data_IF_761406710481
#
_entry.id   IF_761406710481
#
_cell.length_a   1.000
_cell.length_b   1.000
_cell.length_c   1.000
_cell.angle_alpha   90.00
_cell.angle_beta   90.00
_cell.angle_gamma   90.00
#
_symmetry.space_group_name_H-M   'P 1'
#
loop_
_entity.id
_entity.type
_entity.pdbx_description
1 polymer ?
#
# COMPACT_ATOMS: atom_id res chain seq x y z
N UNK A 1 11.17 24.21 9.65
CA UNK A 1 10.22 23.63 9.71
C UNK A 1 9.15 24.49 10.46
N UNK A 2 7.82 24.57 9.95
CA UNK A 2 6.97 25.39 11.40
C UNK A 2 6.87 23.81 12.13
N UNK A 3 7.34 24.04 13.62
CA UNK A 3 6.69 23.00 14.29
C UNK A 3 5.67 22.76 14.58
N UNK A 4 4.87 21.61 13.58
CA UNK A 4 3.38 21.56 13.51
C UNK A 4 2.97 21.11 14.98
N UNK A 5 3.45 20.75 15.74
CA UNK A 5 3.27 20.13 16.91
C UNK A 5 2.03 18.95 16.96
N UNK A 6 1.79 18.45 15.74
CA UNK A 6 0.45 17.39 15.47
C UNK A 6 0.93 16.48 16.44
N UNK A 7 2.07 15.84 16.77
CA UNK A 7 2.48 14.79 17.28
C UNK A 7 2.60 14.73 18.67
N UNK A 8 2.65 16.02 19.28
CA UNK A 8 2.79 16.47 20.35
C UNK A 8 1.41 15.93 21.29
N UNK A 9 0.38 15.75 20.45
CA UNK A 9 -1.45 15.18 20.99
C UNK A 9 -1.33 14.16 20.53
N UNK A 10 -0.56 13.34 19.59
CA UNK A 10 -0.87 11.59 19.66
C UNK A 10 -1.21 11.07 20.90
N UNK A 11 -0.74 11.35 22.49
CA UNK A 11 -1.12 10.59 23.53
C UNK A 11 -2.35 11.74 24.09
N UNK A 12 -2.92 12.91 23.24
CA UNK A 12 -4.23 13.27 23.49
C UNK A 12 -5.03 13.18 23.09
N UNK A 13 -5.19 12.75 21.65
CA UNK A 13 -6.44 11.80 20.78
C UNK A 13 -6.64 10.78 21.14
N UNK A 14 -7.45 11.12 21.85
CA UNK A 14 -8.78 10.01 22.76
C UNK A 14 -9.21 9.10 21.61
N UNK A 15 -8.15 7.65 21.88
CA UNK A 15 -8.65 6.66 21.03
C UNK A 15 -10.33 7.13 20.55
N UNK A 16 -11.14 6.74 19.75
CA UNK A 16 -12.43 6.51 19.79
C UNK A 16 -12.77 5.54 20.59
N UNK A 17 -13.72 5.76 21.62
CA UNK A 17 -14.10 4.98 22.59
C UNK A 17 -14.07 3.79 21.80
N UNK A 18 -13.99 2.59 22.39
CA UNK A 18 -13.99 1.07 22.21
C UNK A 18 -15.67 1.16 21.89
N UNK A 19 -16.49 1.34 22.55
CA UNK A 19 -17.61 1.22 22.59
C UNK A 19 -19.33 1.95 21.55
N UNK A 20 -18.52 3.44 21.35
CA UNK A 20 -19.30 4.30 19.98
C UNK A 20 -18.25 3.92 18.77
N UNK A 21 -17.48 3.26 18.59
CA UNK A 21 -16.80 3.27 17.17
C UNK A 21 -16.60 1.99 16.23
N UNK A 22 -16.74 1.12 17.11
CA UNK A 22 -17.46 -0.66 17.19
C UNK A 22 -18.82 -0.56 17.37
N UNK A 23 -19.59 -0.46 17.34
CA UNK A 23 -21.47 -1.40 17.44
C UNK A 23 -20.56 -2.73 17.57
N UNK A 24 -20.32 -3.80 18.31
CA UNK A 24 -20.38 -5.15 18.28
C UNK A 24 -21.00 -5.44 17.45
N UNK A 25 -20.54 -6.04 16.33
CA UNK A 25 -21.54 -6.97 15.46
C UNK A 25 -22.64 -7.48 15.38
N UNK A 26 -23.90 -7.06 15.94
CA UNK A 26 -24.78 -8.03 15.77
C UNK A 26 -25.02 -9.01 15.45
N UNK A 27 -24.81 -10.39 15.77
CA UNK A 27 -24.82 -11.69 15.14
C UNK A 27 -26.60 -11.77 14.69
N UNK A 28 -27.09 -10.83 15.54
CA UNK A 28 -29.17 -11.01 14.97
C UNK A 28 -28.90 -9.91 13.52
N UNK A 29 -28.59 -9.62 13.29
CA UNK A 29 -28.38 -8.88 11.72
C UNK A 29 -27.27 -9.43 10.73
N UNK A 30 -26.77 -10.67 10.62
CA UNK A 30 -26.67 -11.38 9.56
C UNK A 30 -27.27 -11.65 8.56
N UNK A 31 -28.33 -11.71 8.50
CA UNK A 31 -29.41 -12.52 7.62
C UNK A 31 -29.71 -11.14 6.64
N UNK A 32 -29.30 -9.98 6.97
CA UNK A 32 -29.87 -8.76 6.61
C UNK A 32 -28.74 -8.49 4.97
N UNK A 33 -27.37 -8.81 5.50
CA UNK A 33 -26.31 -8.74 4.54
C UNK A 33 -26.31 -10.53 4.06
N UNK A 34 -26.53 -11.21 4.73
CA UNK A 34 -26.54 -12.64 3.47
C UNK A 34 -27.86 -12.68 2.56
N UNK A 35 -28.53 -11.52 2.61
CA UNK A 35 -29.64 -11.32 1.73
C UNK A 35 -28.69 -10.34 0.68
N UNK A 36 -28.03 -9.27 0.73
CA UNK A 36 -27.51 -8.16 -0.26
C UNK A 36 -26.14 -9.02 -0.35
N UNK A 37 -25.69 -10.17 -0.49
CA UNK A 37 -24.52 -10.58 -0.47
C UNK A 37 -24.99 -11.54 -1.98
N UNK A 38 -24.23 -10.57 -3.08
CA UNK A 38 -24.20 -11.08 -4.67
C UNK A 38 -23.77 -13.39 -4.61
N UNK A 39 -25.05 -13.90 -4.63
CA UNK A 39 -25.16 -15.22 -4.94
C UNK A 39 -23.58 -16.10 -5.23
N UNK A 40 -22.52 -15.22 -6.30
CA UNK A 40 -21.62 -15.87 -6.82
C UNK A 40 -20.27 -15.22 -6.76
N UNK A 41 -20.75 -14.80 -4.98
CA UNK A 41 -19.22 -14.63 -4.72
C UNK A 41 -18.42 -15.97 -3.71
N UNK A 42 -17.62 -15.77 -4.31
CA UNK A 42 -16.61 -16.60 -3.38
C UNK A 42 -16.12 -16.51 -2.62
N UNK A 43 -16.22 -16.41 -1.18
CA UNK A 43 -15.43 -15.87 0.19
C UNK A 43 -14.43 -16.68 0.01
N UNK A 44 -13.43 -16.04 0.69
CA UNK A 44 -11.67 -16.77 1.26
C UNK A 44 -12.40 -17.56 1.97
N UNK A 45 -11.04 -18.03 1.91
CA UNK A 45 -10.87 -19.35 3.35
C UNK A 45 -10.76 -18.50 4.42
N UNK A 46 -11.33 -19.07 5.58
CA UNK A 46 -11.12 -18.61 7.16
C UNK A 46 -9.41 -18.46 7.60
N UNK A 47 -8.43 -18.95 7.07
CA UNK A 47 -6.86 -19.14 6.95
C UNK A 47 -6.46 -18.25 6.12
N UNK A 48 -6.86 -17.73 5.03
CA UNK A 48 -6.86 -16.69 3.68
C UNK A 48 -7.08 -15.17 4.00
N UNK A 49 -8.25 -14.95 4.93
CA UNK A 49 -8.75 -13.92 5.33
C UNK A 49 -7.78 -13.68 6.89
N UNK A 50 -7.37 -14.20 7.39
CA UNK A 50 -6.41 -14.04 8.94
C UNK A 50 -5.22 -13.68 8.05
N UNK A 51 -4.63 -14.36 7.32
CA UNK A 51 -3.69 -13.79 6.38
C UNK A 51 -3.50 -12.69 5.58
N UNK A 52 -4.74 -12.13 5.01
CA UNK A 52 -4.94 -10.79 4.29
C UNK A 52 -5.00 -9.57 5.18
N UNK A 53 -5.32 -10.28 6.87
CA UNK A 53 -5.69 -8.96 7.58
C UNK A 53 -4.26 -8.93 7.73
N UNK A 54 -3.31 -9.60 8.31
CA UNK A 54 -1.89 -9.56 8.70
C UNK A 54 -1.18 -8.94 7.55
N UNK A 55 -0.96 -9.43 6.32
CA UNK A 55 -0.51 -9.01 5.65
C UNK A 55 -0.61 -7.21 5.06
N UNK A 56 -2.41 -7.11 5.43
CA UNK A 56 -2.13 -5.38 5.29
C UNK A 56 -2.62 -4.93 6.55
N UNK A 57 -2.05 -5.62 7.70
CA UNK A 57 -1.73 -4.83 8.87
C UNK A 57 -0.06 -4.36 8.46
N UNK A 58 0.68 -5.22 7.92
CA UNK A 58 1.97 -5.11 8.24
C UNK A 58 2.09 -4.04 6.83
N UNK A 59 1.25 -3.91 6.02
CA UNK A 59 1.39 -2.75 4.57
C UNK A 59 0.90 -1.73 5.28
N UNK A 60 0.13 -1.53 6.46
CA UNK A 60 -0.03 -0.02 6.66
C UNK A 60 0.89 0.46 7.73
N UNK A 61 1.64 -0.50 8.39
CA UNK A 61 3.16 -0.12 9.24
C UNK A 61 3.94 0.20 8.02
N UNK A 62 4.26 -0.14 7.17
CA UNK A 62 5.14 0.19 6.01
C UNK A 62 4.70 1.35 5.47
N UNK A 63 3.81 1.36 4.90
CA UNK A 63 3.11 3.19 4.17
C UNK A 63 3.46 3.91 5.39
N UNK A 64 3.55 3.64 6.63
CA UNK A 64 4.17 5.08 7.58
C UNK A 64 5.47 5.11 7.36
N UNK A 65 6.12 4.29 7.20
CA UNK A 65 7.82 4.14 7.47
C UNK A 65 8.22 4.64 5.86
N UNK A 66 7.51 4.80 5.14
CA UNK A 66 7.72 4.96 3.22
C UNK A 66 8.41 6.43 3.39
N UNK A 67 8.22 7.57 3.91
CA UNK A 67 8.76 9.02 4.19
C UNK A 67 10.29 8.67 4.77
N UNK A 68 10.70 7.84 5.02
CA UNK A 68 11.75 7.82 6.00
C UNK A 68 12.78 7.57 5.20
N UNK A 69 12.82 7.77 3.55
CA UNK A 69 13.71 8.12 3.16
C UNK A 69 14.28 9.22 2.66
N UNK A 70 13.60 10.59 3.57
CA UNK A 70 13.40 11.59 3.56
C UNK A 70 14.42 12.07 5.46
N UNK A 71 15.41 12.14 5.16
CA UNK A 71 15.76 13.29 6.38
C UNK A 71 16.79 14.32 6.47
N UNK A 72 16.89 14.48 7.86
CA UNK A 72 17.42 16.00 8.00
C UNK A 72 18.72 15.89 8.37
N UNK A 73 19.79 16.75 7.34
CA UNK A 73 21.43 17.31 7.62
C UNK A 73 21.25 18.73 6.92
N UNK A 74 21.97 18.91 7.90
CA UNK A 74 22.71 20.90 7.83
C UNK A 74 21.05 21.31 7.88
N UNK A 75 20.04 21.32 8.54
CA UNK A 75 19.02 22.08 8.23
C UNK A 75 18.33 21.74 7.09
N UNK A 76 18.47 20.82 6.48
CA UNK A 76 17.62 20.61 5.29
C UNK A 76 17.43 19.36 5.37
N UNK A 77 16.10 18.94 4.39
CA UNK A 77 15.96 17.41 3.95
C UNK A 77 16.14 16.95 2.68
N UNK A 78 16.86 16.03 3.11
CA UNK A 78 18.02 15.42 2.01
C UNK A 78 17.11 13.95 1.73
N UNK A 79 17.40 13.75 0.50
CA UNK A 79 17.08 12.05 0.09
C UNK A 79 18.25 10.86 0.29
N UNK A 80 18.03 10.16 1.47
CA UNK A 80 18.59 9.01 2.00
C UNK A 80 18.67 7.70 0.85
N UNK A 81 19.31 7.50 -0.09
CA UNK A 81 19.06 6.46 -0.90
C UNK A 81 19.69 5.22 -0.07
N UNK A 82 20.25 5.11 0.91
CA UNK A 82 20.48 4.12 1.68
C UNK A 82 19.00 3.45 2.68
N UNK A 83 18.96 4.24 3.03
CA UNK A 83 16.90 4.38 4.04
C UNK A 83 15.78 3.25 2.49
N UNK A 84 16.10 4.07 1.76
CA UNK A 84 15.53 3.76 0.37
C UNK A 84 15.42 2.47 0.04
N UNK A 85 17.03 1.83 -0.09
CA UNK A 85 16.92 0.23 -0.50
C UNK A 85 16.56 -0.31 0.81
N UNK A 86 16.88 0.09 2.29
CA UNK A 86 16.07 -0.75 3.58
C UNK A 86 14.79 -0.85 3.63
N UNK A 87 13.82 0.13 3.04
CA UNK A 87 12.74 0.23 2.64
C UNK A 87 12.00 -1.01 1.52
N UNK A 88 12.95 -0.82 0.64
CA UNK A 88 12.70 -1.52 -0.70
C UNK A 88 13.07 -2.68 0.12
N UNK A 89 13.70 -3.57 0.80
CA UNK A 89 14.60 -4.85 1.22
C UNK A 89 13.01 -5.34 2.29
N UNK A 90 12.67 -4.20 2.89
CA UNK A 90 11.61 -4.94 3.57
C UNK A 90 10.01 -5.18 3.15
N UNK A 91 9.80 -4.59 1.79
CA UNK A 91 8.77 -4.41 1.10
C UNK A 91 8.63 -5.71 0.14
N UNK A 92 9.90 -6.47 0.16
CA UNK A 92 10.32 -7.15 -1.14
C UNK A 92 10.12 -8.51 -0.51
N UNK A 93 10.39 -8.23 1.01
CA UNK A 93 10.75 -9.28 2.23
C UNK A 93 9.37 -9.58 2.66
N UNK A 94 8.40 -8.40 2.62
CA UNK A 94 6.57 -9.03 3.06
C UNK A 94 6.84 -9.32 1.55
N UNK A 95 6.28 -9.52 0.68
CA UNK A 95 6.11 -9.70 -0.96
C UNK A 95 5.96 -11.14 -0.48
N UNK A 96 7.34 -11.76 -0.75
CA UNK A 96 7.64 -13.12 -1.16
C UNK A 96 7.72 -13.90 0.33
N UNK A 97 6.91 -13.41 1.34
CA UNK A 97 6.51 -13.90 2.51
C UNK A 97 4.43 -13.93 2.44
N UNK A 98 4.41 -13.47 1.17
CA UNK A 98 2.72 -13.58 1.49
C UNK A 98 1.90 -15.52 0.67
N UNK A 99 1.20 -15.84 1.46
CA UNK A 99 0.45 -17.04 0.82
C UNK A 99 0.09 -16.87 -0.44
N UNK A 100 0.64 -18.18 -1.06
CA UNK A 100 0.34 -18.41 -2.62
C UNK A 100 -1.21 -17.64 -3.44
N UNK A 101 -2.24 -17.72 -1.99
CA UNK A 101 -3.59 -17.64 -2.34
C UNK A 101 -3.82 -16.03 -1.88
N UNK A 102 -2.67 -14.93 -1.93
CA UNK A 102 -2.83 -14.12 -1.79
C UNK A 102 -1.29 -13.21 -2.68
N UNK A 103 -0.68 -13.60 -2.63
CA UNK A 103 0.86 -13.51 -4.16
C UNK A 103 -0.29 -13.05 -5.17
N UNK A 104 0.68 -11.98 -5.52
CA UNK A 104 0.54 -11.48 -7.08
C UNK A 104 2.00 -11.24 -7.57
N UNK A 105 1.35 -10.99 -9.15
CA UNK A 105 3.31 -11.04 -9.72
C UNK A 105 3.18 -9.19 -9.73
N UNK A 106 4.64 -8.83 -9.90
CA UNK A 106 5.18 -7.83 -9.69
C UNK A 106 5.30 -7.42 -11.62
N UNK A 107 4.28 -7.04 -11.99
CA UNK A 107 4.60 -7.02 -13.59
C UNK A 107 4.75 -5.74 -13.76
N UNK A 108 6.15 -5.87 -14.48
CA UNK A 108 6.70 -4.40 -14.47
C UNK A 108 5.89 -3.91 -15.92
N UNK A 109 5.94 -2.48 -16.56
CA UNK A 109 5.42 -2.13 -17.23
C UNK A 109 4.47 -2.55 -18.55
N UNK A 110 3.29 -3.21 -18.05
CA UNK A 110 2.20 -4.12 -19.19
C UNK A 110 2.45 -3.01 -20.22
N UNK A 111 2.58 -3.32 -21.24
CA UNK A 111 2.05 -2.52 -22.42
C UNK A 111 0.44 -2.32 -22.16
N UNK A 112 0.18 -0.80 -21.98
CA UNK A 112 -1.14 -0.68 -22.46
C UNK A 112 -1.11 -1.08 -23.95
N UNK A 113 -1.65 -2.32 -23.65
CA UNK A 113 -2.56 -2.88 -24.75
C UNK A 113 -3.80 -1.96 -24.85
N UNK A 114 -4.09 -0.42 -25.23
CA UNK A 114 -5.53 -0.27 -25.33
C UNK A 114 -5.74 -1.52 -26.57
N UNK A 115 -6.56 -2.68 -26.55
CA UNK A 115 -7.35 -3.11 -26.44
C UNK A 115 -8.64 -2.73 -26.45
N UNK A 116 -8.99 -1.76 -28.06
CA UNK A 116 -10.33 -0.96 -27.65
C UNK A 116 -11.18 -2.12 -27.86
N UNK A 117 -11.37 -2.77 -27.35
CA UNK A 117 -12.86 -3.94 -27.24
C UNK A 117 -13.66 -3.21 -25.60
N UNK A 118 -14.73 -2.34 -25.82
CA UNK A 118 -15.70 -2.54 -25.27
C UNK A 118 -16.32 -3.87 -25.40
N UNK A 119 -15.91 -5.36 -25.16
CA UNK A 119 -16.48 -6.24 -24.85
C UNK A 119 -16.93 -6.02 -23.73
N UNK A 120 -18.84 -6.22 -23.96
CA UNK A 120 -19.45 -6.06 -22.43
C UNK A 120 -19.54 -7.40 -21.37
N UNK A 121 -18.04 -6.72 -20.49
CA UNK A 121 -17.79 -7.47 -19.55
C UNK A 121 -19.12 -8.13 -19.06
N UNK A 122 -19.68 -9.63 -19.33
CA UNK A 122 -20.31 -10.39 -18.60
C UNK A 122 -19.95 -10.19 -16.77
N UNK A 123 -20.56 -10.06 -15.76
CA UNK A 123 -20.40 -9.77 -14.47
C UNK A 123 -19.01 -10.18 -14.19
N UNK A 124 -18.17 -10.07 -14.22
CA UNK A 124 -17.23 -10.95 -13.85
C UNK A 124 -17.09 -11.43 -12.35
N UNK A 125 -17.39 -12.76 -11.59
CA UNK A 125 -17.71 -12.90 -10.29
C UNK A 125 -16.24 -12.36 -9.82
N UNK A 126 -16.76 -11.31 -9.18
CA UNK A 126 -15.53 -10.58 -8.16
C UNK A 126 -15.37 -11.56 -6.31
N UNK A 127 -14.51 -11.91 -6.94
CA UNK A 127 -14.04 -13.10 -6.06
C UNK A 127 -13.34 -12.32 -4.73
N UNK A 128 -13.62 -12.42 -3.32
CA UNK A 128 -13.24 -11.47 -2.32
C UNK A 128 -11.71 -11.90 -2.48
N UNK A 129 -11.25 -12.67 -3.12
CA UNK A 129 -9.76 -13.25 -3.21
C UNK A 129 -9.14 -11.98 -4.16
N UNK A 130 -9.25 -12.27 -5.58
CA UNK A 130 -9.30 -11.17 -6.13
C UNK A 130 -9.12 -9.75 -5.77
N UNK A 131 -10.44 -9.38 -5.31
CA UNK A 131 -10.25 -8.13 -4.66
C UNK A 131 -9.15 -7.60 -3.57
N UNK A 132 -8.68 -8.92 -2.86
CA UNK A 132 -7.68 -8.77 -1.64
C UNK A 132 -6.63 -8.57 -2.60
N UNK A 133 -6.02 -9.45 -3.09
CA UNK A 133 -4.72 -9.46 -4.26
C UNK A 133 -4.49 -8.36 -4.90
N UNK A 134 -5.66 -7.88 -5.58
CA UNK A 134 -5.69 -6.07 -6.25
C UNK A 134 -5.54 -5.51 -5.28
N UNK A 135 -5.78 -5.00 -3.88
CA UNK A 135 -5.87 -4.38 -2.10
C UNK A 135 -4.65 -4.26 -2.51
N UNK A 136 -3.24 -5.39 -1.96
CA UNK A 136 -2.37 -5.81 -1.34
C UNK A 136 -1.63 -5.34 -2.60
N UNK A 137 -1.65 -5.66 -3.96
CA UNK A 137 -1.55 -5.24 -5.05
C UNK A 137 -0.75 -3.34 -5.12
N UNK A 138 -1.87 -2.62 -4.90
CA UNK A 138 -2.11 -1.25 -4.74
C UNK A 138 -1.23 -0.75 -3.82
N UNK A 139 -1.01 -1.23 -2.56
CA UNK A 139 -0.80 -0.91 -1.41
C UNK A 139 1.22 -1.19 -1.57
N UNK A 140 1.42 -2.19 -2.32
CA UNK A 140 2.45 -2.44 -2.50
C UNK A 140 3.17 -1.44 -3.48
N UNK A 141 2.83 -0.71 -4.65
CA UNK A 141 3.36 -0.10 -5.66
C UNK A 141 2.87 1.63 -5.02
N UNK A 142 1.93 1.57 -4.18
CA UNK A 142 1.58 3.15 -3.50
C UNK A 142 3.31 2.96 -2.39
N UNK A 143 3.75 1.94 -1.49
CA UNK A 143 4.74 2.13 -1.23
C UNK A 143 6.01 2.01 -2.15
N UNK A 144 6.42 1.68 -2.80
CA UNK A 144 7.39 2.18 -3.99
C UNK A 144 7.85 3.33 -4.55
N UNK A 145 6.47 3.97 -4.52
CA UNK A 145 6.12 5.40 -5.27
C UNK A 145 6.37 6.07 -4.35
N UNK A 146 5.64 6.20 -2.90
CA UNK A 146 6.34 7.37 -1.74
C UNK A 146 7.48 6.75 -1.13
N UNK A 147 7.62 6.01 -1.16
CA UNK A 147 9.71 5.68 -1.06
C UNK A 147 10.59 6.28 -2.08
N UNK A 148 10.34 6.44 -2.83
CA UNK A 148 11.02 6.73 -4.46
C UNK A 148 10.78 8.14 -5.16
N UNK A 149 9.63 9.10 -4.54
CA UNK A 149 9.27 9.92 -4.79
C UNK A 149 9.84 10.73 -4.05
N UNK A 150 11.40 10.77 -2.95
CA UNK A 150 11.76 12.34 -2.75
C UNK A 150 13.38 11.96 -3.86
N UNK A 151 13.69 11.19 -4.48
CA UNK A 151 14.98 10.95 -5.04
C UNK A 151 13.93 11.74 -5.99
N UNK A 152 13.26 11.83 -6.82
CA UNK A 152 12.82 12.56 -7.72
C UNK A 152 12.80 14.36 -7.25
N UNK A 153 12.20 14.20 -6.58
CA UNK A 153 12.24 15.77 -5.70
C UNK A 153 13.46 16.15 -5.61
N UNK A 154 14.43 15.64 -4.96
CA UNK A 154 15.74 16.01 -4.92
C UNK A 154 16.63 16.44 -6.18
N UNK A 155 16.16 15.67 -7.54
CA UNK A 155 17.01 15.93 -8.84
C UNK A 155 16.41 17.20 -9.38
N UNK A 156 14.88 17.24 -9.31
CA UNK A 156 14.06 18.36 -9.53
C UNK A 156 14.20 19.39 -9.49
N UNK A 157 13.74 19.46 -7.79
CA UNK A 157 14.22 20.63 -7.13
C UNK A 157 15.71 21.30 -6.13
N UNK A 158 16.39 20.55 -5.81
CA UNK A 158 17.67 20.63 -4.97
C UNK A 158 18.67 19.91 -6.35
N UNK A 159 18.64 20.11 -7.21
CA UNK A 159 19.83 19.52 -8.33
C UNK A 159 21.12 18.67 -8.14
N UNK A 160 20.23 17.89 -7.11
CA UNK A 160 20.96 16.53 -6.66
C UNK A 160 20.93 15.49 -7.34
N UNK A 161 21.93 15.29 -8.48
CA UNK A 161 22.00 14.33 -9.19
C UNK A 161 22.59 12.94 -9.00
N UNK A 162 23.29 12.65 -7.81
CA UNK A 162 24.28 11.40 -7.59
C UNK A 162 23.77 10.32 -8.37
N UNK A 163 24.44 9.51 -8.52
CA UNK A 163 23.92 8.21 -9.70
C UNK A 163 23.03 7.56 -8.64
N UNK A 164 23.07 6.83 -7.45
CA UNK A 164 22.03 6.40 -7.18
C UNK A 164 20.74 6.97 -6.69
N UNK A 165 20.46 8.07 -6.62
CA UNK A 165 19.36 9.12 -6.68
C UNK A 165 18.66 8.90 -8.05
N UNK A 166 19.60 8.76 -9.08
CA UNK A 166 19.36 8.72 -10.36
C UNK A 166 18.93 7.34 -10.58
N UNK A 167 18.99 6.25 -10.26
CA UNK A 167 18.72 5.29 -10.09
C UNK A 167 17.29 5.19 -9.41
N UNK A 168 17.75 5.69 -8.37
CA UNK A 168 15.93 5.17 -7.40
C UNK A 168 14.72 6.09 -8.23
N UNK A 169 15.01 7.05 -8.87
CA UNK A 169 14.10 7.67 -9.84
C UNK A 169 13.69 7.14 -11.13
N UNK A 170 14.44 6.35 -11.68
CA UNK A 170 13.70 4.92 -12.77
C UNK A 170 13.30 4.25 -11.85
N UNK A 171 13.14 3.94 -10.34
CA UNK A 171 12.41 2.85 -9.76
C UNK A 171 11.05 3.56 -9.82
N UNK A 172 11.05 5.04 -8.97
CA UNK A 172 9.88 5.81 -8.99
C UNK A 172 9.00 5.34 -10.74
N UNK A 173 9.68 5.83 -11.33
CA UNK A 173 8.94 5.79 -12.77
C UNK A 173 8.39 4.07 -13.37
N UNK A 174 9.32 3.59 -12.93
CA UNK A 174 8.63 1.88 -13.11
C UNK A 174 7.57 1.33 -12.25
N UNK A 175 7.58 1.89 -11.03
CA UNK A 175 6.56 1.76 -9.74
C UNK A 175 4.84 2.51 -9.98
N UNK A 176 5.31 3.23 -10.77
CA UNK A 176 4.48 4.37 -11.42
C UNK A 176 3.03 4.80 -12.79
N UNK A 177 4.14 3.98 -13.50
CA UNK A 177 3.91 4.10 -14.94
C UNK A 177 2.95 2.30 -14.98
#
# INVERSE_FOLDING_TARGET
MPESNIWKFDDRILLPGIHDSWEPFQESNRYLFDQIRPSNTSSLSPNDTKAYFLAAISMCRMMRRCFASVTFSNNKEVYAPIIAAELLYQLENWHDNLPTSLSFHRQGPRPIAYDDTIRYVSPQSYSSQAAARCFLQMQFYQCLVSTYWPAVYSVMYLDVAAAATQFDCSRFFDAYV
#
